data_IF_176093896463
#
_entry.id   IF_176093896463
#
_cell.length_a   1.000
_cell.length_b   1.000
_cell.length_c   1.000
_cell.angle_alpha   90.00
_cell.angle_beta   90.00
_cell.angle_gamma   90.00
#
_symmetry.space_group_name_H-M   'P 1'
#
loop_
_entity.id
_entity.type
_entity.pdbx_description
1 polymer ?
#
# COMPACT_ATOMS: atom_id res chain seq x y z
N UNK A 1 -0.05 9.70 -23.82
CA UNK A 1 1.70 9.56 -22.99
C UNK A 1 1.09 8.89 -22.26
N UNK A 2 1.69 7.77 -21.41
CA UNK A 2 1.53 7.28 -20.21
C UNK A 2 1.59 7.76 -19.08
N UNK A 3 0.54 7.60 -18.18
CA UNK A 3 1.35 7.85 -16.51
C UNK A 3 1.93 7.36 -15.78
N UNK A 4 3.46 7.47 -15.60
CA UNK A 4 4.42 6.94 -14.67
C UNK A 4 3.50 5.79 -13.37
N UNK A 5 4.07 5.00 -12.73
CA UNK A 5 3.87 4.39 -11.73
C UNK A 5 4.85 4.68 -10.71
N UNK A 6 4.99 4.42 -9.72
CA UNK A 6 5.86 3.99 -8.35
C UNK A 6 5.05 3.19 -7.44
N UNK A 7 5.54 1.99 -7.43
CA UNK A 7 5.07 1.10 -6.33
C UNK A 7 6.35 0.58 -5.57
N UNK A 8 6.04 0.86 -3.91
CA UNK A 8 6.94 -0.05 -3.02
C UNK A 8 6.68 -1.03 -2.46
N UNK A 9 7.39 -1.88 -2.94
CA UNK A 9 7.34 -3.13 -2.08
C UNK A 9 8.23 -3.45 -1.05
N UNK A 10 6.85 -3.37 -0.19
CA UNK A 10 7.94 -3.97 1.25
C UNK A 10 8.47 -5.07 1.45
N UNK A 11 7.81 -6.14 0.98
CA UNK A 11 8.46 -7.64 0.80
C UNK A 11 8.08 -7.80 2.48
N UNK A 12 8.22 -9.04 2.88
CA UNK A 12 8.40 -9.62 4.32
C UNK A 12 9.47 -8.41 5.50
N UNK A 13 8.26 -7.29 5.27
CA UNK A 13 9.17 -5.74 6.00
C UNK A 13 7.67 -5.21 6.74
N UNK A 14 7.96 -5.02 7.87
CA UNK A 14 6.73 -3.90 9.06
C UNK A 14 5.81 -5.15 9.47
N UNK A 15 5.41 -4.73 10.43
CA UNK A 15 4.31 -4.87 11.50
C UNK A 15 3.39 -4.11 11.28
N UNK A 16 1.88 -3.73 11.34
CA UNK A 16 1.00 -3.14 11.02
C UNK A 16 0.99 -1.81 11.90
N UNK A 17 1.78 -1.75 13.08
CA UNK A 17 2.13 -0.67 13.81
C UNK A 17 3.32 0.18 13.25
N UNK A 18 4.63 -0.13 12.96
CA UNK A 18 5.58 0.23 11.95
C UNK A 18 4.90 0.42 10.69
N UNK A 19 4.10 -0.14 9.91
CA UNK A 19 3.43 0.64 8.81
C UNK A 19 2.46 1.42 8.94
N UNK A 20 1.92 1.96 9.64
CA UNK A 20 1.22 2.60 10.17
C UNK A 20 1.99 3.95 9.99
N UNK A 21 2.89 3.65 10.82
CA UNK A 21 3.93 4.99 11.40
C UNK A 21 4.78 5.59 10.41
N UNK A 22 4.56 4.74 9.71
CA UNK A 22 5.65 5.08 8.29
C UNK A 22 5.02 5.87 6.60
N UNK A 23 3.64 5.31 6.76
CA UNK A 23 3.16 6.10 5.70
C UNK A 23 2.19 7.37 6.26
N UNK A 24 2.39 7.56 7.64
CA UNK A 24 1.98 8.77 8.60
C UNK A 24 3.12 9.49 8.15
N UNK A 25 4.12 9.22 8.04
CA UNK A 25 5.44 10.01 8.19
C UNK A 25 6.08 10.45 6.58
N UNK A 26 5.11 9.82 5.79
CA UNK A 26 5.05 10.17 4.01
C UNK A 26 3.95 10.43 3.37
N UNK A 27 2.87 10.44 3.87
CA UNK A 27 1.74 10.83 2.92
C UNK A 27 1.47 12.08 2.37
N UNK A 28 2.03 13.21 3.43
CA UNK A 28 1.59 14.59 2.86
C UNK A 28 2.50 14.81 1.65
N UNK A 29 4.11 14.77 1.45
CA UNK A 29 4.98 14.62 0.97
C UNK A 29 4.32 14.20 -0.28
N UNK A 30 4.11 12.42 0.06
CA UNK A 30 3.64 11.97 -1.42
C UNK A 30 2.55 12.18 -1.87
N UNK A 31 1.06 13.04 -1.34
CA UNK A 31 0.06 13.21 -1.78
C UNK A 31 0.07 14.53 -2.66
N UNK A 32 1.37 15.71 -1.83
CA UNK A 32 1.39 16.83 -2.66
C UNK A 32 2.19 16.83 -4.33
N UNK A 33 2.41 15.58 -4.50
CA UNK A 33 3.51 15.24 -5.83
C UNK A 33 2.59 14.83 -6.59
N UNK A 34 2.87 15.38 -8.13
CA UNK A 34 1.75 14.83 -9.38
C UNK A 34 2.85 14.63 -10.03
N UNK A 35 2.35 14.20 -11.41
CA UNK A 35 3.16 13.63 -12.77
C UNK A 35 3.14 11.81 -12.26
N UNK A 36 2.99 11.32 -11.21
CA UNK A 36 3.26 10.01 -11.01
C UNK A 36 1.86 9.25 -10.15
N UNK A 37 1.51 7.97 -10.56
CA UNK A 37 0.91 7.10 -9.36
C UNK A 37 1.83 6.42 -8.00
N UNK A 38 1.14 6.72 -7.22
CA UNK A 38 1.83 5.58 -6.31
C UNK A 38 0.95 5.03 -5.25
N UNK A 39 2.13 3.69 -5.53
CA UNK A 39 1.24 2.45 -4.65
C UNK A 39 2.22 2.43 -3.61
N UNK A 40 1.58 2.15 -2.75
CA UNK A 40 2.30 0.61 -1.12
C UNK A 40 1.63 -0.41 -1.01
N UNK A 41 2.55 -1.46 -1.24
CA UNK A 41 2.19 -3.22 -1.01
C UNK A 41 2.82 -3.68 0.36
N UNK A 42 1.82 -3.20 1.39
CA UNK A 42 2.58 -4.09 2.90
C UNK A 42 2.12 -5.60 2.79
N UNK A 43 2.74 -5.88 3.75
CA UNK A 43 2.74 -7.36 4.22
C UNK A 43 0.91 -7.94 4.71
N UNK A 44 0.23 -8.68 3.86
CA UNK A 44 -0.95 -8.62 4.19
C UNK A 44 -1.46 -8.55 5.54
N UNK A 45 -1.32 -8.51 6.52
CA UNK A 45 -1.30 -8.24 7.76
C UNK A 45 -2.01 -6.58 8.57
N UNK A 46 -0.95 -5.99 7.50
CA UNK A 46 -0.62 -4.78 7.21
C UNK A 46 -1.85 -3.87 6.36
N UNK A 47 -2.42 -4.36 5.55
CA UNK A 47 -2.99 -3.77 4.65
C UNK A 47 -4.57 -2.82 5.18
N UNK A 48 -4.77 -3.89 6.09
CA UNK A 48 -6.64 -2.90 6.35
C UNK A 48 -5.99 -1.60 7.33
N UNK A 49 -4.71 -1.59 8.13
CA UNK A 49 -4.17 -0.45 8.76
C UNK A 49 -3.53 0.66 7.94
N UNK A 50 -2.66 0.47 7.15
CA UNK A 50 -2.11 1.14 6.09
C UNK A 50 -3.25 2.00 5.00
N UNK A 51 -4.51 0.61 4.69
CA UNK A 51 -5.68 1.51 3.94
C UNK A 51 -6.27 2.36 4.49
N UNK A 52 -6.67 2.56 6.27
CA UNK A 52 -7.16 3.55 6.64
C UNK A 52 -6.51 4.26 7.12
N UNK A 53 -5.22 4.56 7.34
CA UNK A 53 -3.98 5.56 7.34
C UNK A 53 -4.36 6.22 6.32
N UNK A 54 -4.40 6.12 4.80
CA UNK A 54 -4.56 6.47 3.54
C UNK A 54 -5.56 6.73 2.70
N UNK A 55 -6.18 7.08 3.62
CA UNK A 55 -7.84 7.41 3.15
C UNK A 55 -8.20 8.78 1.99
N UNK A 56 -7.42 9.32 3.16
CA UNK A 56 -7.84 10.87 2.57
C UNK A 56 -7.02 11.50 1.55
N UNK A 57 -5.79 10.49 0.77
CA UNK A 57 -4.88 10.61 -0.06
C UNK A 57 -4.91 9.88 -1.25
N UNK A 58 -4.02 10.49 -2.48
CA UNK A 58 -3.91 9.75 -3.82
C UNK A 58 -3.06 8.46 -3.90
N UNK A 59 -2.52 7.79 -2.55
CA UNK A 59 -2.07 6.68 -2.55
C UNK A 59 -2.65 5.75 -2.30
N UNK A 60 -2.43 4.73 -3.27
CA UNK A 60 -2.86 3.68 -3.90
C UNK A 60 -2.20 2.66 -2.81
N UNK A 61 -3.43 1.43 -2.46
CA UNK A 61 -2.63 0.10 -1.34
C UNK A 61 -3.04 -1.13 -1.91
N UNK A 62 -1.68 -1.75 -2.48
CA UNK A 62 -1.71 -3.13 -3.28
C UNK A 62 -1.67 -4.22 -2.64
N UNK A 63 -1.76 -5.19 -3.22
CA UNK A 63 -1.04 -6.04 -2.24
C UNK A 63 0.40 -7.30 -2.77
N UNK A 64 0.95 -8.11 -1.98
CA UNK A 64 1.87 -9.07 -2.42
C UNK A 64 1.71 -9.41 -3.73
N UNK A 65 0.91 -10.66 -3.16
CA UNK A 65 0.16 -11.35 -3.59
C UNK A 65 -1.05 -11.89 -3.16
N UNK A 66 -1.46 -12.84 -4.29
CA UNK A 66 -3.15 -13.07 -4.25
C UNK A 66 -3.18 -14.30 -4.90
N UNK A 67 -4.13 -15.14 -4.64
CA UNK A 67 -5.17 -16.85 -4.61
C UNK A 67 -5.94 -16.15 -6.13
N UNK A 68 -6.37 -17.25 -6.96
CA UNK A 68 -6.88 -16.82 -7.78
C UNK A 68 -8.58 -17.15 -8.07
N UNK A 69 -8.53 -18.20 -7.17
CA UNK A 69 -10.40 -18.28 -6.42
C UNK A 69 -10.70 -17.67 -5.29
N UNK A 70 -11.53 -17.27 -5.48
CA UNK A 70 -12.32 -16.54 -4.34
C UNK A 70 -12.25 -16.91 -2.75
N UNK A 71 -12.96 -18.13 -2.89
CA UNK A 71 -13.13 -18.68 -1.75
C UNK A 71 -12.93 -20.38 -2.39
N UNK A 72 -12.37 -21.29 -0.99
CA UNK A 72 -12.05 -23.02 -0.50
C UNK A 72 -11.72 -22.96 0.33
N UNK A 73 -11.08 -24.48 0.17
CA UNK A 73 -10.51 -24.91 1.59
C UNK A 73 -8.98 -25.11 1.17
N UNK A 74 -8.36 -23.62 1.10
CA UNK A 74 -7.02 -23.08 0.74
C UNK A 74 -6.20 -23.06 2.03
N UNK A 75 -5.91 -23.78 2.97
CA UNK A 75 -4.59 -23.47 4.20
C UNK A 75 -3.60 -22.98 3.46
#
# INVERSE_FOLDING_TARGET
MRTPIIAGNWKMYKTPKEAVAFVNAIKDELNAMSGAERVVCPPYIAIPAVYTALQDTQIAVGAQDVHWEEQGAYT
#
